data_IF_997059408899
#
_entry.id   IF_997059408899
#
_cell.length_a   1.000
_cell.length_b   1.000
_cell.length_c   1.000
_cell.angle_alpha   90.00
_cell.angle_beta   90.00
_cell.angle_gamma   90.00
#
_symmetry.space_group_name_H-M   'P 1'
#
loop_
_entity.id
_entity.type
_entity.pdbx_description
1 polymer ?
#
# COMPACT_ATOMS: atom_id res chain seq x y z
N UNK A 1 -22.94 -32.07 -20.51
CA UNK A 1 -23.30 -32.66 -18.94
C UNK A 1 -21.83 -33.53 -18.88
N UNK A 2 -20.66 -33.08 -18.43
CA UNK A 2 -19.82 -33.57 -18.07
C UNK A 2 -20.24 -34.65 -16.21
N UNK A 3 -20.82 -35.70 -15.96
CA UNK A 3 -20.68 -35.73 -14.58
C UNK A 3 -19.28 -36.18 -13.59
N UNK A 4 -18.77 -35.74 -12.70
CA UNK A 4 -17.77 -36.15 -12.39
C UNK A 4 -17.37 -36.92 -11.86
N UNK A 5 -16.49 -37.67 -12.52
CA UNK A 5 -16.40 -39.19 -12.06
C UNK A 5 -15.94 -39.74 -10.28
N UNK A 6 -15.48 -38.75 -9.60
CA UNK A 6 -15.37 -39.29 -8.35
C UNK A 6 -16.50 -38.54 -7.59
N UNK A 7 -17.85 -37.96 -8.40
CA UNK A 7 -18.89 -37.30 -7.78
C UNK A 7 -19.75 -38.44 -6.70
N UNK A 8 -19.71 -38.38 -5.12
CA UNK A 8 -20.31 -38.66 -4.21
C UNK A 8 -21.55 -38.92 -3.93
N UNK A 9 -22.43 -39.66 -4.44
CA UNK A 9 -23.79 -39.36 -4.31
C UNK A 9 -24.09 -38.67 -2.28
N UNK A 10 -25.36 -37.94 -2.19
CA UNK A 10 -25.52 -37.82 -0.60
C UNK A 10 -26.99 -37.77 -0.65
N UNK A 11 -27.51 -39.03 0.29
CA UNK A 11 -28.95 -38.80 0.50
C UNK A 11 -29.67 -37.73 1.48
N UNK A 12 -30.58 -36.96 0.35
CA UNK A 12 -30.74 -35.68 1.07
C UNK A 12 -32.01 -35.85 1.86
N UNK A 13 -33.04 -36.75 1.71
CA UNK A 13 -34.10 -37.29 2.15
C UNK A 13 -33.29 -38.21 3.61
N UNK A 14 -32.99 -38.45 3.72
CA UNK A 14 -32.20 -39.67 5.00
C UNK A 14 -31.61 -38.51 6.36
N UNK A 15 -32.12 -39.03 7.26
CA UNK A 15 -30.96 -38.09 8.91
C UNK A 15 -29.55 -39.22 8.47
N UNK A 16 -29.05 -39.46 7.70
CA UNK A 16 -27.63 -40.16 7.51
C UNK A 16 -26.58 -38.84 7.67
N UNK A 17 -26.16 -39.81 8.57
CA UNK A 17 -24.71 -38.08 8.67
C UNK A 17 -23.53 -38.09 7.16
N UNK A 18 -23.38 -37.58 7.11
CA UNK A 18 -22.36 -36.74 5.94
C UNK A 18 -21.17 -38.09 6.58
N UNK A 19 -21.10 -38.99 4.71
CA UNK A 19 -20.29 -39.94 4.98
C UNK A 19 -18.95 -39.40 5.10
N UNK A 20 -17.58 -39.88 5.44
CA UNK A 20 -16.38 -39.06 5.56
C UNK A 20 -16.27 -39.26 3.67
N UNK A 21 -16.31 -40.16 2.86
CA UNK A 21 -15.60 -40.06 1.44
C UNK A 21 -16.72 -38.76 1.26
N UNK A 22 -17.91 -38.55 1.61
CA UNK A 22 -18.65 -37.21 0.83
C UNK A 22 -18.14 -35.73 1.60
N UNK A 23 -17.85 -35.84 2.57
CA UNK A 23 -17.26 -34.69 3.82
C UNK A 23 -16.18 -34.44 2.65
N UNK A 24 -14.81 -35.05 2.73
CA UNK A 24 -13.97 -35.08 1.94
C UNK A 24 -13.82 -34.91 0.55
N UNK A 25 -15.24 -35.15 -0.04
CA UNK A 25 -15.60 -34.51 -1.57
C UNK A 25 -16.09 -33.52 -1.54
N UNK A 26 -17.15 -32.79 -0.41
CA UNK A 26 -17.78 -31.22 -0.78
C UNK A 26 -16.41 -30.30 0.34
N UNK A 27 -15.59 -30.77 1.22
CA UNK A 27 -14.69 -29.87 1.58
C UNK A 27 -13.46 -30.36 1.69
N UNK A 28 -12.89 -30.45 0.48
CA UNK A 28 -11.25 -30.87 0.24
C UNK A 28 -10.49 -29.41 0.79
N UNK A 29 -9.10 -29.96 1.53
CA UNK A 29 -8.44 -29.14 1.29
C UNK A 29 -7.64 -28.40 0.04
N UNK A 30 -7.68 -26.94 0.49
CA UNK A 30 -7.00 -25.99 -0.23
C UNK A 30 -5.96 -25.52 -0.05
N UNK A 31 -4.73 -25.55 0.01
CA UNK A 31 -3.59 -24.76 -0.23
C UNK A 31 -3.16 -23.66 -0.58
N UNK A 32 -2.75 -22.64 0.18
CA UNK A 32 -2.69 -21.15 -0.51
C UNK A 32 -1.05 -21.15 0.17
N UNK A 33 -0.12 -20.43 -1.05
CA UNK A 33 0.86 -19.98 -0.80
C UNK A 33 1.16 -18.57 -0.97
N UNK A 34 1.91 -17.77 -0.41
CA UNK A 34 2.33 -16.68 -0.20
C UNK A 34 3.72 -16.20 -0.12
N UNK A 35 4.41 -15.92 -0.66
CA UNK A 35 5.77 -15.22 -0.53
C UNK A 35 6.45 -14.12 -0.73
N UNK A 36 6.64 -13.42 0.54
CA UNK A 36 6.97 -11.81 0.10
C UNK A 36 8.66 -11.73 0.29
N UNK A 37 9.34 -10.97 -0.87
CA UNK A 37 10.64 -10.80 -0.67
C UNK A 37 10.85 -9.80 -0.97
N UNK A 38 11.69 -9.02 0.45
CA UNK A 38 11.89 -7.34 -0.22
C UNK A 38 13.63 -7.81 0.05
N UNK A 39 14.50 -6.67 -0.41
CA UNK A 39 15.95 -6.77 -0.69
C UNK A 39 16.07 -4.92 -0.58
N UNK A 40 17.19 -4.18 0.50
CA UNK A 40 16.81 -3.16 0.30
C UNK A 40 18.85 -2.97 0.59
N UNK A 41 19.33 -1.75 -0.19
CA UNK A 41 20.31 -1.32 0.16
C UNK A 41 20.13 0.29 0.10
N UNK A 42 20.79 0.77 1.30
CA UNK A 42 20.88 2.04 1.20
C UNK A 42 22.34 2.46 2.13
N UNK A 43 22.40 4.05 1.99
CA UNK A 43 23.31 4.47 2.52
C UNK A 43 23.07 6.17 2.74
N UNK A 44 23.40 6.46 3.82
CA UNK A 44 23.25 8.01 4.61
C UNK A 44 24.35 8.66 4.74
N UNK A 45 24.82 9.73 4.35
CA UNK A 45 25.88 10.32 5.16
C UNK A 45 25.29 11.45 6.08
N UNK A 46 25.07 12.25 6.80
CA UNK A 46 24.67 12.94 7.76
C UNK A 46 26.43 13.93 8.64
N UNK A 47 26.45 14.89 8.72
CA UNK A 47 26.82 15.80 9.66
C UNK A 47 26.62 17.29 9.30
N UNK A 48 27.67 18.59 9.97
CA UNK A 48 27.52 19.77 9.69
C UNK A 48 28.59 20.23 8.59
N UNK A 49 27.49 20.95 7.76
CA UNK A 49 27.80 21.65 6.50
C UNK A 49 28.50 22.65 6.66
N UNK A 50 27.95 23.97 7.52
CA UNK A 50 28.71 25.17 8.13
C UNK A 50 27.86 25.92 9.48
N UNK A 51 28.98 26.50 9.47
CA UNK A 51 28.01 27.52 10.81
C UNK A 51 27.19 28.45 10.49
N UNK A 52 26.06 28.91 11.23
CA UNK A 52 25.34 30.39 10.96
C UNK A 52 25.78 30.65 12.51
N UNK A 53 25.56 32.04 12.66
CA UNK A 53 25.88 32.58 13.93
C UNK A 53 24.26 32.22 15.22
N UNK A 54 23.61 31.67 14.55
CA UNK A 54 22.58 30.68 15.54
C UNK A 54 22.74 28.99 15.86
N UNK A 55 23.64 28.85 15.21
CA UNK A 55 24.12 27.15 15.22
C UNK A 55 24.57 27.09 13.92
N UNK A 56 25.05 25.43 14.38
CA UNK A 56 25.48 24.49 12.89
C UNK A 56 24.16 24.11 12.06
N UNK A 57 24.11 24.18 10.68
CA UNK A 57 23.53 23.28 9.71
C UNK A 57 23.77 22.12 9.45
N UNK A 58 23.25 21.45 10.25
CA UNK A 58 22.76 19.80 10.03
C UNK A 58 22.42 19.93 8.74
N UNK A 59 23.09 18.60 8.03
CA UNK A 59 22.66 18.18 7.15
C UNK A 59 22.33 16.29 6.55
N UNK A 60 21.88 15.85 6.04
CA UNK A 60 22.07 14.66 5.93
C UNK A 60 21.30 14.24 4.39
N UNK A 61 22.15 13.20 3.47
CA UNK A 61 21.77 12.81 2.42
C UNK A 61 22.26 11.77 2.01
N UNK A 62 21.56 10.64 1.31
CA UNK A 62 21.41 9.21 1.02
C UNK A 62 20.91 8.79 -0.05
N UNK A 63 20.79 8.17 -0.37
CA UNK A 63 20.16 6.97 -1.75
C UNK A 63 20.19 5.53 -1.19
N UNK A 64 19.26 5.04 -2.05
CA UNK A 64 18.58 3.52 -1.39
C UNK A 64 18.65 2.40 -3.28
N UNK A 65 18.09 1.48 -2.97
CA UNK A 65 17.77 0.51 -3.78
C UNK A 65 16.51 -0.38 -3.11
N UNK A 66 15.51 -0.67 -3.32
CA UNK A 66 14.66 -1.79 -2.68
C UNK A 66 13.95 -2.62 -4.36
N UNK A 67 14.13 -3.79 -4.06
CA UNK A 67 13.08 -4.49 -4.93
C UNK A 67 12.38 -5.16 -3.94
N UNK A 68 11.19 -5.03 -4.19
CA UNK A 68 10.12 -6.15 -3.49
C UNK A 68 9.34 -7.40 -4.66
N UNK A 69 9.55 -8.48 -4.21
CA UNK A 69 8.25 -9.78 -4.92
C UNK A 69 7.29 -10.29 -4.16
N UNK A 70 6.47 -10.10 -4.95
CA UNK A 70 5.10 -11.03 -4.71
C UNK A 70 5.07 -12.31 -5.08
N UNK A 71 4.76 -13.41 -4.93
CA UNK A 71 4.18 -14.81 -5.09
C UNK A 71 3.25 -15.36 -4.51
N UNK A 72 2.09 -15.53 -5.01
CA UNK A 72 0.75 -15.90 -4.37
C UNK A 72 0.66 -16.83 -5.88
N UNK A 73 0.34 -17.94 -4.84
CA UNK A 73 -0.39 -19.35 -5.40
C UNK A 73 -1.71 -20.01 -4.82
N UNK A 74 -2.03 -21.28 -5.47
CA UNK A 74 -2.72 -21.90 -5.07
C UNK A 74 -2.37 -23.33 -5.30
N UNK A 75 -2.91 -24.26 -4.44
CA UNK A 75 -2.97 -25.47 -5.41
C UNK A 75 -3.88 -25.89 -6.55
N UNK A 76 -3.74 -27.29 -7.43
CA UNK A 76 -4.98 -26.95 -8.46
C UNK A 76 -6.22 -26.92 -7.72
N UNK A 77 -6.64 -27.01 -6.89
CA UNK A 77 -8.04 -26.98 -6.38
C UNK A 77 -8.67 -25.29 -6.25
N UNK A 78 -7.64 -24.63 -6.21
CA UNK A 78 -7.83 -23.02 -6.10
C UNK A 78 -7.52 -22.38 -6.98
N UNK A 79 -6.73 -22.86 -7.86
CA UNK A 79 -6.43 -22.52 -9.11
C UNK A 79 -7.47 -21.92 -10.18
N UNK A 80 -7.37 -21.36 -10.66
CA UNK A 80 -8.70 -20.89 -11.87
C UNK A 80 -8.54 -22.02 -13.01
N UNK A 81 -9.43 -23.13 -13.14
CA UNK A 81 -9.49 -23.80 -14.37
C UNK A 81 -10.78 -22.87 -15.22
N UNK A 82 -10.36 -22.70 -16.69
CA UNK A 82 -11.17 -22.19 -17.56
C UNK A 82 -12.59 -22.76 -17.73
N UNK A 83 -13.30 -23.46 -17.17
CA UNK A 83 -14.18 -24.33 -17.46
C UNK A 83 -14.80 -24.85 -16.62
N UNK A 84 -14.71 -24.69 -15.09
CA UNK A 84 -15.33 -24.97 -14.02
C UNK A 84 -15.80 -24.30 -12.91
N UNK A 85 -15.90 -23.25 -13.75
CA UNK A 85 -16.69 -22.02 -12.48
C UNK A 85 -18.36 -22.18 -12.20
N UNK A 86 -18.64 -22.18 -10.94
CA UNK A 86 -19.71 -21.75 -10.92
C UNK A 86 -20.13 -20.06 -11.24
N UNK A 87 -20.88 -19.99 -12.33
CA UNK A 87 -21.83 -19.04 -13.04
C UNK A 87 -20.44 -18.36 -13.46
N UNK A 88 -19.28 -18.84 -14.18
CA UNK A 88 -18.34 -18.81 -14.62
C UNK A 88 -17.02 -18.25 -14.02
N UNK A 89 -17.35 -18.03 -13.20
CA UNK A 89 -15.70 -17.69 -12.15
C UNK A 89 -15.03 -18.67 -12.17
N UNK A 90 -13.51 -18.69 -12.64
CA UNK A 90 -12.66 -19.63 -12.52
C UNK A 90 -12.56 -20.25 -11.28
N UNK A 91 -12.27 -21.77 -11.48
CA UNK A 91 -11.86 -22.72 -9.97
C UNK A 91 -12.79 -23.44 -9.95
N UNK A 92 -12.28 -24.21 -9.13
CA UNK A 92 -13.10 -25.76 -8.70
C UNK A 92 -13.97 -25.38 -7.27
N UNK A 93 -13.90 -24.24 -6.30
CA UNK A 93 -14.25 -23.54 -5.12
C UNK A 93 -15.28 -22.97 -5.33
N UNK A 94 -16.40 -22.90 -4.88
CA UNK A 94 -17.76 -22.10 -4.51
C UNK A 94 -17.09 -20.52 -4.40
N UNK A 95 -16.22 -20.47 -3.48
CA UNK A 95 -16.12 -19.24 -2.50
C UNK A 95 -14.30 -18.61 -2.58
N UNK A 96 -13.59 -19.76 -2.65
CA UNK A 96 -12.13 -19.32 -2.64
C UNK A 96 -11.58 -19.90 -3.49
N UNK A 97 -11.71 -19.14 -4.81
CA UNK A 97 -10.58 -19.78 -5.39
C UNK A 97 -9.46 -18.43 -5.39
N UNK A 98 -8.20 -18.66 -5.63
CA UNK A 98 -7.07 -17.74 -5.19
C UNK A 98 -6.51 -17.62 -6.53
N UNK A 99 -6.20 -16.96 -7.69
CA UNK A 99 -5.29 -16.79 -9.03
C UNK A 99 -4.11 -16.37 -8.42
N UNK A 100 -2.88 -17.09 -9.29
CA UNK A 100 -1.78 -16.86 -8.56
C UNK A 100 -1.45 -15.64 -8.94
N UNK A 101 -0.92 -14.77 -8.19
CA UNK A 101 -0.05 -13.14 -8.28
C UNK A 101 1.43 -13.29 -7.94
N UNK A 102 1.68 -12.77 -9.40
CA UNK A 102 3.44 -12.29 -9.06
C UNK A 102 3.62 -11.13 -10.11
N UNK A 103 4.31 -10.52 -8.99
CA UNK A 103 4.77 -9.06 -9.62
C UNK A 103 6.23 -8.44 -8.99
N UNK A 104 6.95 -8.08 -9.30
CA UNK A 104 7.93 -7.80 -8.62
C UNK A 104 7.56 -5.95 -8.98
N UNK A 105 8.21 -4.98 -7.87
CA UNK A 105 8.75 -3.84 -8.09
C UNK A 105 10.10 -3.49 -7.56
N UNK A 106 10.51 -2.59 -8.23
CA UNK A 106 12.15 -2.32 -8.18
C UNK A 106 11.79 -0.71 -7.98
N UNK A 107 12.88 0.06 -7.13
CA UNK A 107 12.79 1.27 -7.13
C UNK A 107 14.47 1.84 -6.37
N UNK A 108 15.28 3.18 -7.04
CA UNK A 108 15.89 3.52 -7.02
C UNK A 108 15.96 5.27 -6.13
N UNK A 109 15.75 5.52 -5.09
CA UNK A 109 15.70 6.39 -4.33
C UNK A 109 16.97 7.27 -3.84
N UNK A 110 16.91 9.12 -3.92
CA UNK A 110 18.01 9.96 -3.76
C UNK A 110 17.07 10.80 -2.30
N UNK A 111 18.20 11.78 -1.68
CA UNK A 111 17.53 12.16 -1.05
C UNK A 111 18.49 13.19 0.02
N UNK A 112 17.76 14.43 0.36
CA UNK A 112 18.76 15.30 1.39
C UNK A 112 17.85 15.55 2.11
N UNK A 113 18.46 16.21 3.08
CA UNK A 113 17.79 16.66 4.49
C UNK A 113 18.79 18.09 5.16
N UNK A 114 18.23 19.06 5.47
CA UNK A 114 18.76 20.10 6.15
C UNK A 114 18.08 20.90 7.43
N UNK A 115 18.54 20.59 8.48
CA UNK A 115 17.86 21.80 9.87
C UNK A 115 19.02 22.72 9.63
N UNK A 116 18.39 23.90 9.41
CA UNK A 116 18.98 25.33 9.50
C UNK A 116 18.98 26.17 10.94
N UNK A 117 19.64 26.17 11.74
CA UNK A 117 18.77 27.56 12.91
C UNK A 117 19.14 29.32 12.19
N UNK A 118 17.85 29.80 12.18
CA UNK A 118 17.71 30.71 11.32
C UNK A 118 18.29 31.92 12.44
N UNK A 119 17.60 32.19 13.60
CA UNK A 119 17.58 33.69 14.23
C UNK A 119 18.05 32.10 15.93
N UNK A 120 18.60 33.03 16.88
CA UNK A 120 18.87 32.38 18.62
C UNK A 120 19.19 33.85 19.30
N UNK A 121 18.59 33.91 20.20
CA UNK A 121 19.22 34.80 21.43
C UNK A 121 18.64 36.22 21.64
N UNK A 122 17.65 36.61 20.55
CA UNK A 122 17.02 37.85 20.34
C UNK A 122 15.56 37.98 21.17
N UNK A 123 15.30 39.13 21.11
CA UNK A 123 13.58 39.48 21.89
C UNK A 123 12.77 38.55 21.39
N UNK A 124 11.67 37.62 22.33
CA UNK A 124 10.65 36.82 21.60
C UNK A 124 11.25 36.21 20.54
N UNK A 125 12.63 35.36 20.54
CA UNK A 125 12.98 34.39 19.44
C UNK A 125 14.34 33.67 19.93
N UNK A 126 14.24 33.54 20.99
CA UNK A 126 14.79 32.62 21.67
C UNK A 126 15.51 31.14 20.82
N UNK A 127 14.77 30.48 20.10
CA UNK A 127 15.16 29.83 18.38
C UNK A 127 13.93 30.11 17.36
N UNK A 128 14.44 30.07 16.33
CA UNK A 128 14.24 29.87 14.95
C UNK A 128 14.53 28.83 14.12
N UNK A 129 14.19 27.97 13.95
CA UNK A 129 14.27 27.07 13.35
C UNK A 129 13.87 26.72 11.96
N UNK A 130 14.60 26.03 10.84
CA UNK A 130 13.80 25.71 9.28
C UNK A 130 14.39 24.13 9.23
N UNK A 131 13.73 22.98 8.74
CA UNK A 131 13.77 22.18 8.47
C UNK A 131 13.17 22.34 6.78
N UNK A 132 14.07 21.69 5.55
CA UNK A 132 13.93 21.17 4.95
C UNK A 132 14.35 19.62 3.92
N UNK A 133 13.36 18.88 3.62
CA UNK A 133 14.27 17.65 2.87
C UNK A 133 13.10 17.36 1.81
N UNK A 134 13.83 17.01 0.76
CA UNK A 134 13.83 16.71 -0.37
C UNK A 134 13.79 14.82 -1.00
N UNK A 135 13.77 14.03 -1.61
CA UNK A 135 13.42 12.71 -1.85
C UNK A 135 13.01 12.80 -3.07
N UNK A 136 13.50 12.45 -3.70
CA UNK A 136 13.22 11.99 -5.67
C UNK A 136 13.05 10.22 -5.47
N UNK A 137 11.97 9.32 -6.19
CA UNK A 137 12.13 7.91 -6.21
C UNK A 137 11.58 7.50 -7.20
N UNK A 138 12.74 6.99 -8.14
CA UNK A 138 12.12 6.58 -9.71
C UNK A 138 11.66 5.15 -9.46
N UNK A 139 10.36 4.42 -9.18
CA UNK A 139 9.66 3.37 -9.54
C UNK A 139 9.58 2.80 -10.82
N UNK A 140 10.26 1.62 -10.98
CA UNK A 140 9.76 0.53 -12.44
C UNK A 140 8.46 0.33 -12.74
N UNK A 141 7.39 0.99 -12.24
CA UNK A 141 5.98 0.75 -12.40
C UNK A 141 5.68 2.16 -13.15
N UNK A 142 5.71 3.45 -12.15
CA UNK A 142 5.27 4.44 -12.30
C UNK A 142 6.08 5.50 -12.79
N UNK A 143 7.54 5.45 -13.15
CA UNK A 143 8.23 6.22 -13.18
C UNK A 143 9.03 7.12 -12.07
N UNK A 144 9.15 8.32 -12.15
CA UNK A 144 10.16 9.18 -11.21
C UNK A 144 9.19 9.99 -10.72
N UNK A 145 9.24 10.36 -9.08
CA UNK A 145 8.25 11.24 -8.22
C UNK A 145 9.21 11.72 -7.68
N UNK A 146 8.66 12.70 -6.89
CA UNK A 146 9.69 13.98 -5.70
C UNK A 146 8.58 14.25 -5.01
N UNK A 147 8.82 13.94 -3.53
CA UNK A 147 8.64 14.54 -2.55
C UNK A 147 9.18 15.67 -1.70
N UNK A 148 8.32 16.08 -0.67
CA UNK A 148 9.15 17.72 -0.19
C UNK A 148 8.62 18.18 1.31
N UNK A 149 9.04 18.63 2.07
CA UNK A 149 8.96 19.29 3.09
C UNK A 149 9.76 19.89 3.45
N UNK A 150 8.85 21.11 3.78
CA UNK A 150 9.36 22.46 4.56
C UNK A 150 9.24 22.77 6.15
N UNK A 151 9.69 23.01 6.58
CA UNK A 151 9.39 23.43 8.48
C UNK A 151 9.86 24.24 8.77
N UNK A 152 8.85 24.98 10.28
CA UNK A 152 9.37 26.42 10.54
C UNK A 152 8.88 25.71 12.00
N UNK A 153 10.35 25.75 13.17
CA UNK A 153 10.26 25.79 14.43
C UNK A 153 10.42 27.48 15.21
N UNK A 154 9.62 27.60 15.71
CA UNK A 154 9.73 28.73 16.72
C UNK A 154 9.43 29.08 17.81
N UNK A 155 10.91 29.37 18.88
CA UNK A 155 10.11 29.28 20.34
C UNK A 155 10.24 30.82 20.60
N UNK A 156 9.64 31.25 21.22
CA UNK A 156 9.24 32.76 21.40
C UNK A 156 9.90 33.51 22.40
N UNK A 157 9.98 32.44 23.45
CA UNK A 157 10.48 32.26 25.17
C UNK A 157 10.20 30.93 25.69
N UNK A 158 11.29 30.51 26.87
CA UNK A 158 11.13 29.26 27.41
C UNK A 158 9.39 28.98 27.52
N UNK A 159 8.72 27.62 27.20
CA UNK A 159 7.98 27.42 27.88
C UNK A 159 6.89 26.91 26.20
N UNK A 160 6.72 27.66 25.85
CA UNK A 160 6.29 28.16 24.26
C UNK A 160 7.43 28.04 22.72
N UNK A 161 6.67 26.58 22.41
CA UNK A 161 6.83 26.45 20.92
C UNK A 161 5.59 26.35 20.07
N UNK A 162 6.00 26.76 19.07
CA UNK A 162 5.18 27.23 17.83
C UNK A 162 6.00 26.39 16.64
N UNK A 163 4.93 25.79 15.91
CA UNK A 163 5.61 24.75 14.42
C UNK A 163 4.48 24.99 13.49
N UNK A 164 4.74 25.16 12.31
CA UNK A 164 4.74 25.29 11.27
C UNK A 164 5.06 24.11 10.00
N UNK A 165 4.90 23.41 9.40
CA UNK A 165 4.99 22.51 8.21
C UNK A 165 4.19 22.41 7.24
N UNK A 166 4.79 22.32 5.84
CA UNK A 166 3.99 21.84 4.62
C UNK A 166 5.19 20.55 3.72
N UNK A 167 4.21 19.79 3.67
CA UNK A 167 4.86 18.62 2.63
C UNK A 167 3.53 18.01 1.64
N UNK A 168 4.72 17.66 0.62
CA UNK A 168 3.96 16.75 -0.91
C UNK A 168 4.32 15.68 -0.14
N UNK A 169 3.98 14.74 -0.11
CA UNK A 169 3.97 13.23 0.40
C UNK A 169 2.85 12.09 -0.69
N UNK A 170 3.52 11.19 -0.80
CA UNK A 170 2.67 10.34 -1.77
C UNK A 170 2.77 8.82 -1.18
N UNK A 171 1.81 7.83 -2.07
CA UNK A 171 1.41 6.20 -1.78
C UNK A 171 1.79 5.91 -3.06
N UNK A 172 2.71 4.83 -3.31
CA UNK A 172 2.77 3.71 -4.20
C UNK A 172 1.92 3.26 -4.20
N UNK A 173 1.51 2.16 -5.17
CA UNK A 173 0.58 1.14 -5.21
C UNK A 173 1.63 0.07 -5.01
N UNK A 174 0.72 -0.92 -4.09
CA UNK A 174 1.25 -2.29 -4.00
C UNK A 174 0.86 -2.79 -4.65
N UNK A 175 2.07 -3.86 -4.85
CA UNK A 175 1.95 -5.53 -5.78
C UNK A 175 0.95 -6.12 -6.01
N UNK A 176 -0.12 -6.23 -4.75
CA UNK A 176 -1.30 -6.59 -5.35
C UNK A 176 -2.37 -5.31 -6.19
N UNK A 177 -2.08 -4.14 -6.20
CA UNK A 177 -2.76 -3.24 -6.72
C UNK A 177 -2.18 -3.15 -8.42
N UNK A 178 -0.77 -3.38 -8.80
CA UNK A 178 -0.52 -3.63 -9.61
C UNK A 178 -0.83 -4.76 -10.70
N UNK A 179 -0.73 -5.96 -9.82
CA UNK A 179 -0.43 -7.12 -10.30
C UNK A 179 -1.48 -8.35 -10.29
N UNK A 180 -2.50 -7.83 -9.25
CA UNK A 180 -3.81 -8.50 -8.91
C UNK A 180 -4.50 -9.47 -10.13
N UNK A 181 -4.80 -10.19 -10.88
CA UNK A 181 -5.31 -10.86 -11.95
C UNK A 181 -6.67 -10.69 -12.22
N UNK A 182 -7.24 -10.23 -12.59
CA UNK A 182 -8.67 -9.80 -13.26
C UNK A 182 -9.86 -11.22 -12.49
N UNK A 183 -10.91 -10.51 -11.57
CA UNK A 183 -11.30 -11.55 -10.92
C UNK A 183 -12.56 -10.72 -10.76
N UNK A 184 -13.70 -11.78 -11.32
CA UNK A 184 -15.46 -11.47 -11.22
C UNK A 184 -15.81 -11.47 -10.33
N UNK A 185 -16.98 -11.02 -10.29
CA UNK A 185 -17.84 -10.86 -8.73
C UNK A 185 -19.22 -10.51 -8.98
N UNK A 186 -20.28 -10.81 -8.01
CA UNK A 186 -21.83 -10.45 -8.10
C UNK A 186 -22.04 -9.01 -7.57
N UNK A 187 -22.53 -7.93 -8.34
CA UNK A 187 -23.08 -6.85 -7.94
C UNK A 187 -24.48 -6.03 -8.02
N UNK A 188 -24.37 -5.00 -7.82
CA UNK A 188 -25.72 -4.56 -8.53
C UNK A 188 -25.30 -3.12 -8.72
N UNK A 189 -25.97 -2.37 -9.77
CA UNK A 189 -25.71 -0.88 -9.88
C UNK A 189 -27.75 -0.27 -10.35
N UNK A 190 -27.50 0.79 -9.98
CA UNK A 190 -28.63 2.01 -10.10
C UNK A 190 -28.60 2.22 -12.09
N UNK A 191 -29.46 1.64 -12.56
CA UNK A 191 -29.37 2.17 -14.75
C UNK A 191 -30.32 3.15 -14.39
N UNK A 192 -29.44 4.48 -14.39
CA UNK A 192 -30.10 5.65 -14.91
C UNK A 192 -31.16 5.88 -16.03
N UNK A 193 -30.84 4.88 -16.83
CA UNK A 193 -31.98 4.37 -17.95
C UNK A 193 -33.07 4.01 -18.11
N UNK A 194 -32.97 3.21 -16.90
CA UNK A 194 -34.28 2.40 -16.44
C UNK A 194 -34.79 3.00 -14.96
N UNK A 195 -34.85 4.71 -15.22
CA UNK A 195 -35.52 5.44 -13.61
C UNK A 195 -34.76 4.74 -12.50
N UNK A 196 -33.73 4.64 -12.11
CA UNK A 196 -32.89 4.24 -11.40
C UNK A 196 -33.36 2.65 -10.72
N UNK A 197 -33.43 1.50 -11.51
CA UNK A 197 -33.74 0.46 -11.04
C UNK A 197 -32.23 -0.29 -10.70
N UNK A 198 -32.27 -0.89 -9.48
CA UNK A 198 -31.23 -1.84 -9.60
C UNK A 198 -31.47 -2.43 -10.20
N UNK A 199 -29.79 -3.27 -11.16
CA UNK A 199 -29.73 -4.40 -12.37
C UNK A 199 -28.67 -4.89 -11.74
N UNK A 200 -28.70 -6.20 -11.57
CA UNK A 200 -27.77 -6.88 -11.22
C UNK A 200 -26.66 -7.24 -12.76
N UNK A 201 -25.00 -6.81 -12.23
CA UNK A 201 -23.83 -6.79 -12.83
C UNK A 201 -22.85 -8.01 -12.54
N UNK A 202 -21.85 -8.37 -13.34
CA UNK A 202 -20.46 -8.76 -12.71
C UNK A 202 -19.71 -7.75 -13.38
N UNK A 203 -19.26 -7.80 -12.21
CA UNK A 203 -18.22 -6.87 -11.92
C UNK A 203 -17.09 -7.43 -11.86
N UNK A 204 -15.87 -6.80 -12.95
CA UNK A 204 -14.56 -7.12 -13.04
C UNK A 204 -13.62 -6.39 -12.47
N UNK A 205 -12.79 -7.04 -11.64
CA UNK A 205 -11.96 -6.09 -10.77
C UNK A 205 -10.66 -6.79 -11.31
N UNK A 206 -9.17 -5.91 -11.90
CA UNK A 206 -7.86 -6.50 -11.91
C UNK A 206 -7.07 -5.23 -11.46
N UNK A 207 -5.79 -5.36 -11.12
CA UNK A 207 -4.80 -4.92 -10.59
C UNK A 207 -4.35 -3.68 -12.27
N UNK A 208 -3.62 -2.95 -11.83
CA UNK A 208 -3.32 -2.00 -12.89
C UNK A 208 -1.72 -1.67 -12.93
N UNK A 209 -0.53 -2.60 -13.58
CA UNK A 209 0.59 -1.78 -13.33
C UNK A 209 1.30 -0.60 -13.94
N UNK A 210 -0.44 0.16 -14.56
CA UNK A 210 0.45 1.67 -15.02
C UNK A 210 -0.62 2.77 -14.03
N UNK A 211 -0.53 2.16 -12.67
CA UNK A 211 -1.07 3.21 -11.51
C UNK A 211 0.03 4.37 -11.11
N UNK A 212 -0.60 5.82 -11.32
CA UNK A 212 0.34 6.45 -10.46
C UNK A 212 0.47 6.69 -9.32
N UNK A 213 1.27 7.12 -8.69
CA UNK A 213 1.34 7.36 -7.11
C UNK A 213 -0.09 8.25 -6.57
N UNK A 214 -0.66 7.79 -5.30
CA UNK A 214 -1.42 9.07 -4.79
C UNK A 214 -0.62 9.84 -4.03
N UNK A 215 -0.66 11.03 -4.57
CA UNK A 215 -0.23 12.59 -4.24
C UNK A 215 -1.07 13.31 -2.78
N UNK A 216 -0.91 13.56 -2.00
CA UNK A 216 -1.28 14.21 -0.69
C UNK A 216 -0.53 15.67 -0.38
N UNK A 217 -1.23 16.51 -0.38
CA UNK A 217 -0.16 18.14 0.03
C UNK A 217 -1.09 18.65 1.67
N UNK A 218 0.19 18.40 2.36
CA UNK A 218 -0.35 18.60 3.86
C UNK A 218 0.28 20.16 4.16
N UNK A 219 -1.13 21.00 5.01
CA UNK A 219 -0.40 21.63 5.92
C UNK A 219 -0.46 21.48 7.39
N UNK A 220 0.51 22.27 8.07
CA UNK A 220 0.30 21.45 9.75
C UNK A 220 0.64 22.89 9.98
N UNK A 221 -0.39 23.11 11.24
CA UNK A 221 0.18 24.17 12.14
C UNK A 221 0.10 23.94 13.65
N UNK A 222 1.09 23.63 14.40
CA UNK A 222 1.03 23.76 16.17
C UNK A 222 1.47 24.41 17.17
N UNK A 223 1.06 24.07 18.21
CA UNK A 223 1.86 24.97 19.41
C UNK A 223 1.64 24.08 20.61
N UNK A 224 2.93 24.33 21.60
CA UNK A 224 2.97 23.07 22.66
C UNK A 224 3.15 24.47 23.44
N UNK A 225 2.66 24.42 24.80
CA UNK A 225 2.40 25.32 26.02
C UNK A 225 3.02 24.36 27.11
N UNK A 226 3.77 24.75 27.53
CA UNK A 226 4.43 24.35 29.40
C UNK A 226 5.35 25.45 30.21
N UNK A 227 4.60 25.97 30.92
CA UNK A 227 4.64 27.30 31.48
C UNK A 227 5.31 26.40 32.53
N UNK A 228 6.30 27.30 33.09
CA UNK A 228 7.11 26.73 34.14
C UNK A 228 6.52 27.71 35.24
N UNK A 229 5.91 27.59 36.25
CA UNK A 229 5.59 28.02 37.47
C UNK A 229 6.37 27.38 38.68
#
# INVERSE_FOLDING_TARGET
NQVDRFCVPWNIFGREEFSDALQKYVNPQNMYFNENTQQVIEATITGTLFELPAGPVEVAAGGGYRKETLNESSDALGLASKNNGFNGAPGALIYINAPAIKGDLELFEGFGEAQIPLLSDLPFIDSLEANVAARYTDYSTSGGVTTWKAGLVWVPFDGLRIRAARSKDIRAANLVELFNPASTGFGAVLDPVKAGQSVSIVPITSGNPELDPEEAETTTIGFVWNPSF
#
